data_IF_661620923119
#
_entry.id   IF_661620923119
#
_cell.length_a   1.000
_cell.length_b   1.000
_cell.length_c   1.000
_cell.angle_alpha   90.00
_cell.angle_beta   90.00
_cell.angle_gamma   90.00
#
_symmetry.space_group_name_H-M   'P 1'
#
loop_
_entity.id
_entity.type
_entity.pdbx_description
1 polymer ?
#
# COMPACT_ATOMS: atom_id res chain seq x y z
N UNK A 1 -6.25 20.58 -10.01
CA UNK A 1 -7.22 19.16 -10.16
C UNK A 1 -6.65 18.89 -10.81
N UNK A 2 -5.73 17.46 -11.00
CA UNK A 2 -5.04 16.66 -12.00
C UNK A 2 -6.29 15.69 -12.40
N UNK A 3 -6.49 15.46 -13.30
CA UNK A 3 -8.12 15.01 -13.86
C UNK A 3 -7.91 12.99 -13.74
N UNK A 4 -6.32 12.64 -13.14
CA UNK A 4 -6.02 11.38 -12.56
C UNK A 4 -5.74 11.24 -11.62
N UNK A 5 -6.14 11.98 -10.72
CA UNK A 5 -5.70 11.36 -9.16
C UNK A 5 -7.18 10.63 -8.68
N UNK A 6 -6.69 9.12 -8.39
CA UNK A 6 -8.28 8.47 -8.39
C UNK A 6 -8.34 8.59 -6.31
N UNK A 7 -9.63 9.01 -5.66
CA UNK A 7 -9.70 9.02 -4.78
C UNK A 7 -10.46 7.59 -4.09
N UNK A 8 -9.84 7.19 -2.92
CA UNK A 8 -10.77 6.02 -2.30
C UNK A 8 -11.76 6.63 -1.30
N UNK A 9 -12.14 5.43 -0.59
CA UNK A 9 -12.93 5.24 0.74
C UNK A 9 -12.54 4.05 1.57
N UNK A 10 -12.69 4.56 2.49
CA UNK A 10 -12.84 3.32 3.50
C UNK A 10 -13.70 3.06 4.30
N UNK A 11 -13.88 1.19 4.29
CA UNK A 11 -15.20 0.95 5.31
C UNK A 11 -14.50 -0.37 5.96
N UNK A 12 -14.92 -0.51 7.31
CA UNK A 12 -14.57 -1.68 7.84
C UNK A 12 -15.07 -2.83 7.53
N UNK A 13 -14.58 -4.05 7.61
CA UNK A 13 -14.96 -5.47 7.49
C UNK A 13 -16.35 -5.50 8.64
N UNK A 14 -16.87 -6.67 8.57
CA UNK A 14 -17.78 -7.11 10.00
C UNK A 14 -17.30 -7.47 11.19
N UNK A 15 -16.04 -7.20 10.90
CA UNK A 15 -14.73 -7.89 12.17
C UNK A 15 -13.80 -6.88 12.66
N UNK A 16 -14.30 -5.59 12.89
CA UNK A 16 -13.31 -4.53 12.42
C UNK A 16 -11.88 -4.55 13.51
N UNK A 17 -10.73 -4.50 13.43
CA UNK A 17 -9.80 -3.86 14.45
C UNK A 17 -9.91 -2.18 14.16
N UNK A 18 -9.76 -1.41 14.44
CA UNK A 18 -9.31 0.08 15.13
C UNK A 18 -7.57 0.47 14.15
N UNK A 19 -7.75 0.53 13.27
CA UNK A 19 -6.28 0.78 12.66
C UNK A 19 -5.75 2.25 12.89
N UNK A 20 -6.60 3.19 13.74
CA UNK A 20 -6.23 4.26 13.71
C UNK A 20 -6.91 5.30 14.80
N UNK A 21 -6.54 6.07 15.67
CA UNK A 21 -7.39 6.56 16.29
C UNK A 21 -8.07 7.78 15.43
N UNK A 22 -7.69 8.27 14.45
CA UNK A 22 -8.45 9.29 13.85
C UNK A 22 -9.75 8.97 12.40
N UNK A 23 -9.00 7.19 12.57
CA UNK A 23 -10.51 6.25 12.13
C UNK A 23 -11.19 5.27 13.16
N UNK A 24 -11.90 6.23 13.97
CA UNK A 24 -12.82 5.13 14.64
C UNK A 24 -13.61 3.92 14.27
N UNK A 25 -13.65 2.97 14.58
CA UNK A 25 -14.47 1.86 14.59
C UNK A 25 -16.10 2.48 14.03
N UNK A 26 -16.52 2.13 12.33
CA UNK A 26 -17.64 2.52 12.23
C UNK A 26 -18.38 1.65 10.85
N UNK A 27 -19.37 1.75 11.20
CA UNK A 27 -20.39 0.85 9.96
C UNK A 27 -20.18 1.56 8.93
N UNK A 28 -20.40 2.66 8.85
CA UNK A 28 -20.30 4.06 7.52
C UNK A 28 -18.65 3.79 6.77
N UNK A 29 -19.15 4.24 5.77
CA UNK A 29 -17.15 4.78 4.92
C UNK A 29 -17.18 5.85 5.28
N UNK A 30 -15.74 5.96 5.52
CA UNK A 30 -15.26 7.38 5.70
C UNK A 30 -15.14 8.17 4.11
N UNK A 31 -15.24 9.22 3.87
CA UNK A 31 -14.97 9.65 2.74
C UNK A 31 -13.40 9.72 2.97
N UNK A 32 -12.81 10.56 1.33
CA UNK A 32 -11.56 10.26 0.73
C UNK A 32 -10.84 11.41 1.87
N UNK A 33 -11.83 12.82 1.85
CA UNK A 33 -10.93 13.50 3.33
C UNK A 33 -10.44 13.19 4.53
N UNK A 34 -11.15 12.02 4.94
CA UNK A 34 -11.25 11.30 6.47
C UNK A 34 -9.82 10.64 6.19
N UNK A 35 -10.07 9.54 5.24
CA UNK A 35 -9.07 8.83 5.57
C UNK A 35 -7.45 9.44 4.52
N UNK A 36 -7.42 10.49 3.99
CA UNK A 36 -6.51 10.85 3.47
C UNK A 36 -5.14 10.83 4.34
N UNK A 37 -5.73 11.38 5.73
CA UNK A 37 -4.00 11.85 5.87
C UNK A 37 -3.63 10.29 7.04
N UNK A 38 -4.15 9.49 7.48
CA UNK A 38 -3.35 8.19 7.55
C UNK A 38 -3.09 7.73 6.63
N UNK A 39 -3.55 7.28 5.22
CA UNK A 39 -2.93 6.68 4.41
C UNK A 39 -1.81 7.20 3.67
N UNK A 40 -1.58 8.39 3.32
CA UNK A 40 -0.90 9.38 2.57
C UNK A 40 0.88 8.99 4.19
N UNK A 41 0.06 9.08 5.23
CA UNK A 41 1.26 8.46 6.46
C UNK A 41 1.91 7.50 5.70
N UNK A 42 1.65 6.50 5.42
CA UNK A 42 1.98 5.42 5.22
C UNK A 42 3.05 5.53 3.44
N UNK A 43 2.95 6.34 2.90
CA UNK A 43 3.58 6.71 1.85
C UNK A 43 4.88 7.29 1.81
N UNK A 44 6.09 7.11 1.20
CA UNK A 44 7.28 7.94 1.01
C UNK A 44 6.38 9.30 1.14
N UNK A 45 7.56 10.43 1.41
CA UNK A 45 7.43 11.76 1.42
C UNK A 45 8.36 12.64 0.32
N UNK A 46 8.10 13.36 0.25
CA UNK A 46 9.61 14.83 -0.75
C UNK A 46 9.81 14.01 -1.83
N UNK A 47 11.11 14.21 -1.98
CA UNK A 47 12.17 13.65 -2.96
C UNK A 47 12.14 12.33 -3.20
N UNK A 48 11.75 11.36 -2.31
CA UNK A 48 11.77 9.89 -2.65
C UNK A 48 10.33 9.69 -2.97
N UNK A 49 8.97 10.41 -2.84
CA UNK A 49 7.82 10.05 -3.58
C UNK A 49 8.18 10.31 -5.04
N UNK A 50 8.41 11.41 -5.57
CA UNK A 50 8.79 12.28 -6.66
C UNK A 50 8.94 11.05 -7.26
N UNK A 51 10.50 9.99 -7.02
CA UNK A 51 11.35 9.08 -7.77
C UNK A 51 10.59 8.32 -8.00
N UNK A 52 9.71 7.56 -6.75
CA UNK A 52 9.18 6.67 -6.95
C UNK A 52 8.23 6.76 -8.17
N UNK A 53 7.50 7.87 -8.11
CA UNK A 53 5.94 8.39 -8.79
C UNK A 53 6.58 7.78 -10.54
N UNK A 54 7.86 8.67 -10.75
CA UNK A 54 8.50 8.62 -12.11
C UNK A 54 8.75 7.15 -12.66
N UNK A 55 9.47 6.43 -10.95
CA UNK A 55 9.80 5.00 -11.66
C UNK A 55 8.55 4.05 -11.95
N UNK A 56 7.50 3.98 -11.12
CA UNK A 56 6.55 3.88 -11.83
C UNK A 56 5.44 3.99 -12.92
N UNK A 57 5.70 5.42 -13.03
CA UNK A 57 4.82 5.88 -14.18
C UNK A 57 3.68 6.52 -13.88
N UNK A 58 3.62 7.11 -12.48
CA UNK A 58 2.36 7.84 -11.73
C UNK A 58 2.21 8.78 -11.56
N UNK A 59 1.35 9.46 -10.99
CA UNK A 59 1.01 10.89 -10.56
C UNK A 59 1.60 10.82 -9.31
N UNK A 60 2.51 11.73 -9.01
CA UNK A 60 2.99 12.02 -7.56
C UNK A 60 1.88 12.67 -6.31
N UNK A 61 1.09 12.89 -7.02
CA UNK A 61 -0.33 12.86 -6.31
C UNK A 61 -1.39 12.10 -6.51
N UNK A 62 -0.93 10.97 -7.10
CA UNK A 62 -1.87 9.66 -7.39
C UNK A 62 -2.03 8.62 -6.23
N UNK A 63 -2.06 9.10 -5.13
CA UNK A 63 -2.11 8.62 -3.85
C UNK A 63 -2.65 6.70 -3.53
N UNK A 64 -4.06 6.85 -4.23
CA UNK A 64 -4.10 5.75 -4.29
C UNK A 64 -3.45 4.37 -5.16
N UNK A 65 -3.31 5.07 -6.22
CA UNK A 65 -1.96 4.07 -7.50
C UNK A 65 -0.19 3.98 -6.71
N UNK A 66 -0.19 4.94 -5.78
CA UNK A 66 1.10 4.57 -5.63
C UNK A 66 0.76 3.85 -3.64
N UNK A 67 -0.67 3.50 -3.10
CA UNK A 67 -1.12 2.82 -2.13
C UNK A 67 -1.13 1.27 -3.28
N UNK A 68 -1.74 1.04 -3.73
CA UNK A 68 -1.55 -0.07 -4.67
C UNK A 68 -0.51 -1.13 -4.89
N UNK A 69 0.28 -0.17 -5.00
CA UNK A 69 1.91 -0.34 -5.57
C UNK A 69 2.82 -0.66 -4.21
N UNK A 70 2.55 -0.10 -3.47
CA UNK A 70 3.90 0.29 -2.17
C UNK A 70 3.00 -0.29 -0.85
N UNK A 71 1.59 -0.78 -0.86
CA UNK A 71 0.68 -1.05 0.38
C UNK A 71 1.08 -2.28 0.52
N UNK A 72 1.24 -3.35 -0.11
CA UNK A 72 1.89 -4.54 0.45
C UNK A 72 2.97 -4.65 1.25
N UNK A 73 3.87 -3.87 1.60
CA UNK A 73 5.43 -3.69 1.56
C UNK A 73 5.56 -2.61 2.97
N UNK A 74 4.27 -2.15 3.86
CA UNK A 74 4.54 -1.03 4.69
C UNK A 74 4.90 -1.65 5.74
N UNK A 75 5.97 -1.26 6.74
CA UNK A 75 6.72 -1.25 7.69
C UNK A 75 5.47 -1.31 9.09
N UNK A 76 4.16 -1.46 8.65
CA UNK A 76 3.01 -1.49 9.65
C UNK A 76 2.12 -2.84 9.78
N UNK A 77 1.43 -2.80 10.31
CA UNK A 77 0.66 -4.28 10.58
C UNK A 77 -0.46 -4.16 9.35
N UNK A 78 -0.55 -3.15 8.55
CA UNK A 78 -1.64 -2.94 7.31
C UNK A 78 -1.12 -3.68 6.38
N UNK A 79 -1.80 -3.97 5.73
CA UNK A 79 -1.16 -4.76 4.51
C UNK A 79 -2.17 -4.15 3.31
N UNK A 80 -1.91 -2.98 2.05
CA UNK A 80 -2.83 -3.19 1.24
C UNK A 80 -3.02 -3.36 0.10
N UNK A 81 -3.98 -4.59 -0.50
CA UNK A 81 -3.80 -5.26 -1.95
C UNK A 81 -5.33 -5.34 -2.67
N UNK A 82 -5.25 -5.67 -4.02
CA UNK A 82 -6.73 -5.78 -4.48
C UNK A 82 -7.05 -7.21 -4.12
N UNK A 83 -8.21 -6.99 -3.91
CA UNK A 83 -9.24 -8.13 -3.35
C UNK A 83 -8.81 -9.38 -4.17
N UNK A 84 -8.62 -9.57 -5.46
CA UNK A 84 -8.38 -10.79 -6.38
C UNK A 84 -7.00 -11.70 -5.47
N UNK A 85 -6.49 -10.79 -5.19
CA UNK A 85 -4.95 -11.36 -4.68
C UNK A 85 -4.84 -12.26 -3.21
N UNK A 86 -5.95 -12.42 -2.75
CA UNK A 86 -6.23 -12.83 -0.94
C UNK A 86 -5.95 -14.43 -0.94
N UNK A 87 -5.89 -14.97 -2.12
CA UNK A 87 -5.42 -16.36 -2.53
C UNK A 87 -3.75 -16.82 -2.43
N UNK A 88 -3.22 -15.60 -1.90
CA UNK A 88 -1.45 -15.72 -1.82
C UNK A 88 -1.32 -16.21 0.12
N UNK A 89 -1.11 -17.68 0.07
CA UNK A 89 -0.62 -18.23 1.17
C UNK A 89 0.56 -17.46 1.45
N UNK A 90 1.04 -16.44 2.55
CA UNK A 90 2.15 -16.21 3.06
C UNK A 90 3.58 -17.20 3.44
N UNK A 91 4.20 -17.39 2.34
CA UNK A 91 5.48 -18.42 2.21
C UNK A 91 7.00 -17.59 2.81
N UNK A 92 7.28 -18.32 3.99
CA UNK A 92 8.75 -17.90 4.15
C UNK A 92 9.73 -18.69 3.52
N UNK A 93 10.48 -18.05 2.72
CA UNK A 93 11.58 -18.22 2.19
C UNK A 93 13.15 -17.86 3.43
N UNK A 94 13.63 -18.77 3.78
CA UNK A 94 14.70 -18.84 4.47
C UNK A 94 15.92 -18.81 3.47
N UNK A 95 16.67 -17.45 3.83
CA UNK A 95 17.89 -17.80 3.44
C UNK A 95 19.36 -18.27 4.18
N UNK A 96 19.95 -18.40 3.06
CA UNK A 96 21.68 -19.17 3.59
C UNK A 96 22.17 -18.20 4.11
N UNK A 97 23.33 -17.76 4.65
CA UNK A 97 24.40 -17.02 4.73
C UNK A 97 24.85 -16.31 3.11
N UNK A 98 25.28 -17.64 2.51
CA UNK A 98 25.69 -16.66 1.00
C UNK A 98 24.43 -16.31 0.27
N UNK A 99 23.25 -16.11 0.20
CA UNK A 99 22.21 -15.94 -0.74
C UNK A 99 22.07 -14.32 0.10
N UNK A 100 21.64 -14.49 1.58
CA UNK A 100 21.81 -13.19 2.63
C UNK A 100 23.27 -11.97 1.82
N UNK A 101 24.34 -12.96 1.72
CA UNK A 101 25.08 -11.79 1.65
C UNK A 101 25.13 -11.37 0.02
N UNK A 102 24.79 -12.35 -0.54
CA UNK A 102 24.44 -12.15 -2.42
C UNK A 102 23.54 -11.01 -2.03
N UNK A 103 22.16 -11.20 -1.48
CA UNK A 103 21.39 -10.21 -1.49
C UNK A 103 21.73 -8.79 -0.80
N UNK A 104 22.17 -9.13 0.04
CA UNK A 104 22.91 -7.41 0.28
C UNK A 104 23.59 -6.81 -0.57
N UNK A 105 25.16 -7.12 -1.12
CA UNK A 105 25.52 -6.99 -2.49
C UNK A 105 24.37 -6.06 -3.75
N UNK A 106 23.83 -7.06 -3.62
CA UNK A 106 22.65 -7.02 -4.73
C UNK A 106 22.08 -5.60 -4.40
N UNK A 107 21.46 -5.30 -3.29
CA UNK A 107 20.90 -3.75 -2.94
C UNK A 107 21.64 -2.58 -2.52
N UNK A 108 22.66 -2.68 -2.08
CA UNK A 108 24.20 -2.03 -2.30
C UNK A 108 24.08 -1.49 -3.70
N UNK A 109 23.91 -2.03 -4.62
CA UNK A 109 24.26 -1.74 -6.03
C UNK A 109 23.11 -0.97 -6.62
N UNK A 110 21.92 -1.84 -6.23
CA UNK A 110 20.85 -1.38 -7.39
C UNK A 110 20.36 -0.04 -6.32
N UNK A 111 20.98 0.27 -5.39
CA UNK A 111 20.53 1.61 -5.05
C UNK A 111 20.74 2.78 -6.38
N UNK A 112 21.65 2.27 -6.95
CA UNK A 112 21.78 3.54 -8.14
C UNK A 112 20.82 3.03 -9.46
N UNK A 113 19.70 1.73 -9.48
CA UNK A 113 19.37 0.84 -10.55
C UNK A 113 17.70 0.91 -9.90
N UNK A 114 17.01 1.88 -9.71
CA UNK A 114 15.60 1.67 -9.21
C UNK A 114 14.38 0.54 -9.48
N UNK A 115 15.23 -0.53 -9.47
CA UNK A 115 14.05 -1.71 -9.64
C UNK A 115 13.92 -2.28 -8.68
N UNK A 116 14.12 -2.03 -6.99
CA UNK A 116 14.52 -2.75 -6.28
C UNK A 116 13.55 -2.62 -5.35
N UNK A 117 12.36 -1.68 -5.15
CA UNK A 117 11.45 -1.47 -4.35
C UNK A 117 10.36 -2.33 -4.33
N UNK A 118 10.35 -3.60 -5.00
CA UNK A 118 9.64 -4.69 -4.74
C UNK A 118 10.17 -5.80 -3.83
N UNK A 119 11.16 -5.42 -3.26
CA UNK A 119 12.03 -7.07 -3.37
C UNK A 119 12.27 -6.84 -1.73
N UNK A 120 12.61 -5.43 -1.19
CA UNK A 120 13.40 -5.62 0.25
C UNK A 120 12.94 -5.62 1.14
N UNK A 121 11.51 -4.59 1.44
CA UNK A 121 10.79 -4.60 2.71
C UNK A 121 10.00 -6.31 2.94
N UNK A 122 10.31 -6.57 3.99
CA UNK A 122 9.16 -7.56 4.45
C UNK A 122 9.90 -7.69 5.60
N UNK A 123 9.03 -6.53 7.07
CA UNK A 123 9.20 -7.22 8.38
C UNK A 123 7.64 -6.67 8.53
N UNK A 124 6.98 -7.48 8.27
CA UNK A 124 5.65 -7.54 8.75
C UNK A 124 5.74 -8.56 10.26
N UNK A 125 5.75 -7.88 11.37
CA UNK A 125 5.84 -8.43 12.50
C UNK A 125 4.63 -9.07 12.97
N UNK A 126 4.05 -10.34 12.57
CA UNK A 126 3.00 -11.18 13.13
C UNK A 126 1.52 -10.47 13.95
N UNK A 127 0.85 -10.30 12.71
CA UNK A 127 -0.62 -9.78 13.11
C UNK A 127 -1.05 -11.05 12.49
N UNK A 128 -1.64 -12.32 12.30
CA UNK A 128 -2.65 -13.00 11.92
C UNK A 128 -3.97 -12.08 12.66
N UNK A 129 -4.49 -11.74 11.67
CA UNK A 129 -6.01 -12.23 10.98
C UNK A 129 -6.63 -10.86 10.14
N UNK A 130 -7.20 -11.88 9.04
CA UNK A 130 -8.11 -10.87 8.08
C UNK A 130 -7.82 -9.96 7.41
N UNK A 131 -8.15 -9.92 5.67
CA UNK A 131 -8.40 -9.50 4.69
C UNK A 131 -8.82 -8.08 4.35
N UNK A 132 -8.53 -6.84 3.81
CA UNK A 132 -9.23 -6.07 3.96
C UNK A 132 -9.24 -5.81 2.33
N UNK A 133 -10.80 -5.70 2.27
CA UNK A 133 -11.53 -5.89 0.73
C UNK A 133 -12.06 -4.47 0.45
N UNK A 134 -11.54 -3.59 -0.28
CA UNK A 134 -11.84 -2.10 -0.30
C UNK A 134 -12.46 -2.28 -1.56
N UNK A 135 -13.73 -2.13 -1.83
CA UNK A 135 -14.23 -2.21 -2.80
C UNK A 135 -14.26 -0.58 -3.33
N UNK A 136 -13.59 -0.62 -5.05
CA UNK A 136 -13.67 0.87 -5.72
C UNK A 136 -14.90 1.03 -6.69
N UNK A 137 -16.00 1.92 -6.50
CA UNK A 137 -17.00 1.94 -7.16
C UNK A 137 -16.77 3.46 -8.04
N UNK A 138 -16.76 3.17 -9.06
CA UNK A 138 -16.49 4.11 -10.30
C UNK A 138 -18.19 4.82 -10.08
N UNK A 139 -17.78 6.13 -10.32
CA UNK A 139 -19.12 7.14 -10.07
C UNK A 139 -19.44 7.11 -11.82
N UNK A 140 -20.62 6.23 -11.94
CA UNK A 140 -21.38 6.41 -13.29
C UNK A 140 -22.63 7.17 -12.89
N UNK A 141 -22.34 8.16 -13.99
CA UNK A 141 -23.32 9.25 -14.22
C UNK A 141 -24.48 8.56 -14.97
N UNK A 142 -25.93 8.70 -14.09
CA UNK A 142 -27.33 8.38 -15.14
C UNK A 142 -27.33 9.87 -15.42
N UNK A 143 -27.80 9.29 -16.80
CA UNK A 143 -28.72 10.63 -17.27
C UNK A 143 -30.08 10.51 -17.13
N UNK A 144 -30.57 11.59 -16.83
CA UNK A 144 -32.70 11.41 -17.07
C UNK A 144 -32.45 12.21 -18.73
#
# INVERSE_FOLDING_TARGET
>A
MDERSREFLFQYSDSPRMISLSLPISSEPFTPAQTRPFFEALLPEGAVRERIAVQLKLATSDSYSLLSELGRDCACALQIFEARRLSQTPSVHWLSRDELDQLVEELMFARERGALVKRVLSVASLLRDEALQGRCRGAGTTPA
#
